data_IF_538314383794
#
_entry.id   IF_538314383794
#
_cell.length_a   1.000
_cell.length_b   1.000
_cell.length_c   1.000
_cell.angle_alpha   90.00
_cell.angle_beta   90.00
_cell.angle_gamma   90.00
#
_symmetry.space_group_name_H-M   'P 1'
#
loop_
_entity.id
_entity.type
_entity.pdbx_description
1 polymer ?
#
# COMPACT_ATOMS: atom_id res chain seq x y z
N UNK A 1 -32.87 55.12 -7.06
CA UNK A 1 -31.78 55.09 -8.23
C UNK A 1 -30.13 54.55 -7.62
N UNK A 2 -30.19 53.39 -7.98
CA UNK A 2 -28.79 52.83 -7.04
C UNK A 2 -27.36 52.94 -8.01
N UNK A 3 -26.29 53.04 -7.36
CA UNK A 3 -25.28 53.00 -8.28
C UNK A 3 -24.40 51.73 -7.71
N UNK A 4 -24.60 50.79 -8.72
CA UNK A 4 -23.20 49.88 -8.34
C UNK A 4 -21.86 50.15 -8.42
N UNK A 5 -21.35 49.93 -7.38
CA UNK A 5 -20.07 49.85 -7.30
C UNK A 5 -18.95 48.47 -7.96
N UNK A 6 -18.11 49.16 -9.01
CA UNK A 6 -17.51 47.98 -9.48
C UNK A 6 -16.07 48.05 -8.76
N UNK A 7 -15.53 47.03 -8.09
CA UNK A 7 -14.41 47.04 -7.35
C UNK A 7 -13.54 46.37 -8.17
N UNK A 8 -12.06 46.99 -8.81
CA UNK A 8 -11.30 46.28 -9.58
C UNK A 8 -10.17 46.15 -8.87
N UNK A 9 -10.16 44.83 -8.97
CA UNK A 9 -8.97 44.45 -8.43
C UNK A 9 -7.99 44.26 -9.07
N UNK A 10 -6.33 45.06 -9.18
CA UNK A 10 -5.54 44.82 -9.69
C UNK A 10 -4.31 44.23 -9.55
N UNK A 11 -4.47 42.64 -10.17
CA UNK A 11 -3.26 42.17 -9.00
C UNK A 11 -2.27 42.41 -9.49
N UNK A 12 -0.88 42.85 -9.00
CA UNK A 12 0.41 43.20 -9.50
C UNK A 12 0.94 41.96 -9.56
N UNK A 13 1.38 41.01 -10.70
CA UNK A 13 2.70 40.06 -10.45
C UNK A 13 3.68 40.62 -10.47
N UNK A 14 4.73 40.54 -9.39
CA UNK A 14 6.05 40.80 -9.85
C UNK A 14 6.78 39.87 -10.16
N UNK A 15 6.95 39.99 -11.56
CA UNK A 15 7.86 38.87 -11.58
C UNK A 15 9.55 38.73 -11.18
N UNK A 16 10.18 38.36 -10.21
CA UNK A 16 11.24 38.07 -10.25
C UNK A 16 12.39 37.60 -11.03
N UNK A 17 12.81 37.79 -11.80
CA UNK A 17 13.61 36.95 -12.91
C UNK A 17 14.72 36.76 -12.06
N UNK A 18 15.03 35.89 -10.73
CA UNK A 18 15.84 35.33 -10.56
C UNK A 18 16.46 34.42 -11.50
N UNK A 19 17.77 34.61 -12.00
CA UNK A 19 18.68 33.76 -12.94
C UNK A 19 18.75 32.44 -12.15
N UNK A 20 17.89 30.98 -12.93
CA UNK A 20 18.39 30.05 -12.53
C UNK A 20 19.48 29.54 -13.64
N UNK A 21 20.74 29.29 -13.46
CA UNK A 21 21.43 28.38 -14.03
C UNK A 21 21.10 26.94 -13.77
N UNK A 22 20.73 26.80 -15.39
CA UNK A 22 20.25 25.00 -15.33
C UNK A 22 21.47 24.17 -14.87
N UNK A 23 21.15 23.60 -13.20
CA UNK A 23 21.55 22.73 -13.25
C UNK A 23 21.32 21.48 -13.80
N UNK A 24 21.57 21.36 -15.01
CA UNK A 24 21.34 19.55 -15.60
C UNK A 24 21.84 18.98 -14.30
N UNK A 25 20.44 18.33 -13.48
CA UNK A 25 20.84 17.12 -12.85
C UNK A 25 20.60 15.86 -13.67
N UNK A 26 22.08 15.52 -14.02
CA UNK A 26 22.12 14.06 -14.93
C UNK A 26 21.05 13.32 -13.54
N UNK A 27 20.26 12.67 -14.79
CA UNK A 27 19.43 11.65 -13.72
C UNK A 27 19.96 10.33 -13.32
N UNK A 28 20.31 10.31 -12.06
CA UNK A 28 20.79 9.36 -11.35
C UNK A 28 20.21 8.12 -11.97
N UNK A 29 20.27 7.50 -13.03
CA UNK A 29 19.20 6.09 -13.35
C UNK A 29 20.08 5.50 -12.40
N UNK A 30 19.62 5.06 -10.59
CA UNK A 30 20.17 4.09 -10.02
C UNK A 30 20.05 2.77 -10.70
N UNK A 31 21.07 2.05 -11.23
CA UNK A 31 20.91 0.97 -12.17
C UNK A 31 20.85 -0.19 -11.21
N UNK A 32 20.36 0.04 -9.79
CA UNK A 32 19.73 -0.86 -9.38
C UNK A 32 18.58 -1.38 -9.80
N UNK A 33 18.44 -2.60 -9.96
CA UNK A 33 16.87 -3.48 -10.66
C UNK A 33 15.47 -3.44 -9.98
N UNK A 34 14.47 -2.86 -10.46
CA UNK A 34 13.08 -2.74 -9.67
C UNK A 34 12.57 -3.91 -9.12
N UNK A 35 12.28 -3.86 -7.59
CA UNK A 35 12.31 -4.86 -6.81
C UNK A 35 10.37 -4.55 -6.83
N UNK A 36 10.38 -5.94 -6.50
CA UNK A 36 8.70 -6.03 -5.77
C UNK A 36 8.72 -7.28 -5.08
N UNK A 37 7.77 -7.04 -4.02
CA UNK A 37 7.69 -8.16 -3.04
C UNK A 37 5.87 -8.54 -3.00
N UNK A 38 5.63 -9.75 -3.41
CA UNK A 38 4.67 -10.26 -2.16
C UNK A 38 4.59 -10.97 -0.98
N UNK A 39 3.86 -10.63 -0.02
CA UNK A 39 3.65 -10.64 1.30
C UNK A 39 2.45 -11.48 1.59
N UNK A 40 2.34 -12.30 1.94
CA UNK A 40 1.29 -13.48 2.56
C UNK A 40 1.73 -14.42 3.47
N UNK A 41 1.37 -13.76 4.82
CA UNK A 41 1.96 -14.48 6.49
C UNK A 41 1.05 -15.36 6.75
N UNK A 42 -0.43 -15.03 5.83
CA UNK A 42 -1.62 -16.13 6.52
C UNK A 42 -1.25 -17.68 5.10
N UNK A 43 -0.90 -17.65 4.22
CA UNK A 43 -1.03 -18.74 3.08
C UNK A 43 -1.77 -19.61 3.68
N UNK A 44 -1.26 -20.53 4.70
CA UNK A 44 -1.29 -21.47 5.18
C UNK A 44 -3.17 -21.66 5.78
N UNK A 45 -3.57 -20.62 6.13
CA UNK A 45 -5.29 -20.52 6.44
C UNK A 45 -5.79 -19.68 5.34
N UNK A 46 -5.22 -18.53 4.69
CA UNK A 46 -5.94 -18.00 3.17
C UNK A 46 -5.30 -17.64 2.15
N UNK A 47 -4.84 -19.57 1.85
CA UNK A 47 -4.44 -19.65 0.52
C UNK A 47 -4.54 -18.45 -0.77
N UNK A 48 -3.58 -18.07 -1.43
CA UNK A 48 -3.11 -17.32 -2.32
C UNK A 48 -3.88 -17.94 -3.35
N UNK A 49 -5.54 -17.09 -3.97
CA UNK A 49 -5.82 -18.32 -4.96
C UNK A 49 -5.10 -17.37 -6.79
N UNK A 50 -4.22 -18.40 -7.10
CA UNK A 50 -3.53 -17.69 -8.54
C UNK A 50 -2.44 -16.54 -7.88
N UNK A 51 -1.81 -16.86 -7.32
CA UNK A 51 -0.67 -16.23 -7.37
C UNK A 51 0.32 -15.58 -8.39
N UNK A 52 0.30 -16.47 -9.68
CA UNK A 52 0.63 -15.87 -11.02
C UNK A 52 -0.06 -14.72 -11.67
N UNK A 53 -1.07 -14.43 -10.95
CA UNK A 53 -1.80 -13.29 -11.27
C UNK A 53 -1.39 -12.20 -10.67
N UNK A 54 -0.29 -12.46 -9.38
CA UNK A 54 -0.16 -11.01 -8.54
C UNK A 54 1.25 -10.87 -9.34
N UNK A 55 2.13 -11.79 -9.34
CA UNK A 55 3.47 -11.76 -9.97
C UNK A 55 3.85 -11.32 -11.43
N UNK A 56 3.16 -12.07 -11.75
CA UNK A 56 3.33 -12.09 -13.68
C UNK A 56 3.69 -10.61 -14.17
N UNK A 57 2.09 -10.21 -13.19
CA UNK A 57 1.58 -8.16 -13.84
C UNK A 57 3.08 -7.25 -13.55
N UNK A 58 3.60 -7.57 -11.92
CA UNK A 58 4.76 -6.99 -11.88
C UNK A 58 6.43 -7.65 -12.62
N UNK A 59 6.47 -8.68 -13.43
CA UNK A 59 7.32 -9.07 -13.84
C UNK A 59 7.49 -8.01 -15.48
N UNK A 60 6.31 -8.32 -15.78
CA UNK A 60 6.02 -7.95 -16.86
C UNK A 60 6.65 -6.17 -16.99
N UNK A 61 6.07 -5.63 -16.01
CA UNK A 61 6.73 -4.43 -16.03
C UNK A 61 7.83 -4.04 -15.63
N UNK A 62 8.85 -5.12 -15.08
CA UNK A 62 10.61 -5.12 -15.31
C UNK A 62 10.53 -4.83 -13.66
N UNK A 63 10.11 -5.82 -12.88
CA UNK A 63 9.86 -5.63 -11.43
C UNK A 63 10.84 -7.65 -11.15
N UNK A 64 11.83 -7.36 -10.76
CA UNK A 64 12.31 -8.56 -9.81
C UNK A 64 11.35 -8.99 -8.37
N UNK A 65 10.97 -10.43 -8.56
CA UNK A 65 9.60 -10.32 -7.70
C UNK A 65 10.21 -11.55 -6.68
N UNK A 66 10.23 -11.01 -5.42
CA UNK A 66 10.04 -11.56 -4.21
C UNK A 66 8.65 -11.96 -3.43
N UNK A 67 8.73 -13.24 -3.47
CA UNK A 67 7.43 -13.97 -2.73
C UNK A 67 7.61 -14.41 -1.39
N UNK A 68 7.31 -14.14 -1.07
CA UNK A 68 7.37 -14.31 0.90
C UNK A 68 5.87 -15.17 1.53
N UNK A 69 5.73 -16.05 2.42
CA UNK A 69 4.92 -17.04 2.46
C UNK A 69 5.03 -17.37 3.98
N UNK A 70 3.76 -17.09 5.23
CA UNK A 70 3.78 -17.46 6.38
C UNK A 70 4.91 -17.31 7.30
N UNK A 71 5.77 -17.62 7.63
CA UNK A 71 6.50 -17.70 8.50
C UNK A 71 8.12 -16.73 7.96
N UNK A 72 7.89 -16.78 6.62
CA UNK A 72 9.04 -15.74 6.05
C UNK A 72 8.65 -14.27 6.06
N UNK A 73 7.01 -13.65 6.57
CA UNK A 73 6.84 -12.98 6.93
C UNK A 73 7.35 -12.40 8.11
N UNK A 74 8.22 -12.64 8.52
CA UNK A 74 8.20 -12.23 10.17
C UNK A 74 8.11 -10.83 10.50
N UNK A 75 8.45 -10.48 11.76
CA UNK A 75 8.42 -8.74 12.41
C UNK A 75 9.58 -8.30 12.08
N UNK A 76 10.96 -9.27 12.30
CA UNK A 76 11.92 -8.63 12.06
C UNK A 76 12.31 -8.59 10.11
N UNK A 77 11.40 -9.14 9.35
CA UNK A 77 11.36 -9.03 8.01
C UNK A 77 10.69 -7.61 7.86
N UNK A 78 9.19 -7.73 8.51
CA UNK A 78 8.57 -6.63 8.23
C UNK A 78 9.20 -5.25 8.57
N UNK A 79 10.07 -5.35 9.74
CA UNK A 79 10.65 -3.93 10.20
C UNK A 79 12.01 -3.06 9.69
N UNK A 80 12.72 -4.48 8.41
CA UNK A 80 13.73 -4.36 7.97
C UNK A 80 14.13 -4.19 6.58
N UNK A 81 13.00 -5.16 6.00
CA UNK A 81 13.44 -5.35 5.11
C UNK A 81 12.59 -4.65 3.54
N UNK A 82 11.32 -3.82 3.93
CA UNK A 82 10.52 -3.27 2.93
C UNK A 82 11.35 -2.13 2.39
N UNK A 83 12.36 -1.96 2.82
CA UNK A 83 12.93 -0.47 2.13
C UNK A 83 13.53 -0.77 1.09
N UNK A 84 13.98 -2.22 0.76
CA UNK A 84 15.14 -2.56 -0.22
C UNK A 84 13.72 -2.80 -1.69
N UNK A 85 12.22 -2.95 -1.41
CA UNK A 85 11.04 -2.58 -2.64
C UNK A 85 10.79 -1.59 -2.67
N UNK A 86 10.63 -1.78 -4.12
CA UNK A 86 9.86 -0.39 -4.95
C UNK A 86 8.67 -0.15 -5.20
N UNK A 87 8.05 -2.02 -4.94
CA UNK A 87 6.45 -2.25 -5.15
C UNK A 87 6.34 -3.08 -4.22
N UNK A 88 5.59 -3.06 -3.07
CA UNK A 88 5.25 -3.92 -2.19
C UNK A 88 3.56 -4.14 -1.76
N UNK A 89 2.94 -5.57 -2.02
CA UNK A 89 2.15 -5.86 -2.04
C UNK A 89 2.00 -7.01 -0.59
N UNK A 90 1.41 -6.53 0.67
CA UNK A 90 1.19 -7.07 1.83
C UNK A 90 -0.41 -7.72 1.52
N UNK A 91 -0.46 -9.32 1.77
CA UNK A 91 -2.00 -9.74 1.59
C UNK A 91 -1.69 -10.12 3.25
N UNK A 92 -2.70 -9.49 4.30
CA UNK A 92 -2.70 -9.76 5.20
C UNK A 92 -3.87 -9.95 5.87
N UNK A 93 -4.75 -10.27 6.94
CA UNK A 93 -6.15 -10.19 8.00
C UNK A 93 -5.55 -8.77 8.65
N UNK A 94 -6.33 -8.47 9.21
CA UNK A 94 -6.48 -7.65 10.55
C UNK A 94 -7.82 -7.98 11.54
N UNK A 95 -7.42 -7.23 13.33
CA UNK A 95 -8.06 -7.85 13.75
C UNK A 95 -7.95 -5.85 15.14
N UNK A 96 -8.76 -5.63 15.91
CA UNK A 96 -9.06 -4.62 16.99
C UNK A 96 -8.39 -5.21 18.10
N UNK A 97 -7.74 -4.55 18.73
CA UNK A 97 -7.61 -4.77 20.26
C UNK A 97 -7.30 -3.30 20.80
N UNK A 98 -7.85 -3.30 21.83
CA UNK A 98 -8.15 -1.84 22.62
C UNK A 98 -7.93 -0.63 22.05
N UNK A 99 -8.50 -0.28 20.70
CA UNK A 99 -9.22 0.34 20.08
C UNK A 99 -7.48 0.97 18.84
N UNK A 100 -6.92 -0.33 18.39
CA UNK A 100 -5.79 -0.54 17.58
C UNK A 100 -6.20 -1.48 16.75
N UNK A 101 -6.03 -1.33 15.72
CA UNK A 101 -5.68 -2.13 14.47
C UNK A 101 -4.09 -2.63 14.54
N UNK A 102 -4.27 -4.20 14.38
CA UNK A 102 -3.12 -4.75 14.44
C UNK A 102 -3.61 -5.84 12.86
N UNK A 103 -2.31 -6.00 11.93
CA UNK A 103 -1.96 -6.54 10.92
C UNK A 103 -1.73 -7.69 11.08
N UNK A 104 -1.83 -8.96 10.81
CA UNK A 104 -1.21 -10.31 11.23
C UNK A 104 0.28 -10.61 10.20
N UNK A 105 1.48 -10.82 10.61
CA UNK A 105 2.30 -11.44 10.55
C UNK A 105 2.94 -12.75 10.57
N UNK A 106 4.00 -12.97 9.56
CA UNK A 106 3.64 -15.21 9.76
C UNK A 106 5.06 -15.39 10.96
N UNK A 107 4.79 -14.71 12.04
CA UNK A 107 5.69 -14.30 13.30
C UNK A 107 5.12 -15.73 13.97
N UNK A 108 5.59 -16.95 14.23
CA UNK A 108 5.30 -18.08 14.94
C UNK A 108 4.92 -17.35 16.34
N UNK A 109 3.58 -17.34 16.91
CA UNK A 109 3.35 -16.94 17.96
C UNK A 109 3.64 -17.68 19.45
N UNK A 110 4.45 -18.72 18.98
CA UNK A 110 5.06 -18.99 20.08
C UNK A 110 6.19 -18.64 20.66
N UNK A 111 6.17 -18.15 21.75
CA UNK A 111 7.24 -17.70 22.72
C UNK A 111 7.03 -15.95 22.15
N UNK A 112 6.24 -15.50 21.33
CA UNK A 112 6.33 -14.06 21.12
C UNK A 112 5.79 -13.26 21.89
N UNK A 113 5.18 -13.77 22.84
CA UNK A 113 4.66 -12.91 24.31
C UNK A 113 5.96 -12.11 25.36
N UNK A 114 7.14 -13.36 25.14
CA UNK A 114 8.72 -13.35 25.69
C UNK A 114 9.18 -12.41 25.02
N UNK A 115 9.62 -12.66 23.59
CA UNK A 115 10.27 -12.09 22.83
C UNK A 115 10.08 -10.82 22.26
N UNK A 116 8.74 -10.26 22.51
CA UNK A 116 8.33 -9.32 22.12
C UNK A 116 8.15 -8.34 23.35
N UNK A 117 7.84 -8.72 24.36
CA UNK A 117 7.61 -7.70 25.48
C UNK A 117 7.85 -6.81 25.43
N UNK A 118 8.88 -6.17 24.93
CA UNK A 118 8.92 -4.52 24.60
C UNK A 118 8.12 -3.53 23.94
N UNK A 119 7.92 -4.45 22.70
CA UNK A 119 6.19 -4.11 21.51
C UNK A 119 5.60 -4.08 21.93
N UNK A 120 5.17 -5.13 22.35
CA UNK A 120 3.58 -5.57 22.76
C UNK A 120 3.12 -4.12 24.48
N UNK A 121 4.15 -4.20 25.03
CA UNK A 121 3.77 -3.10 25.61
C UNK A 121 3.65 -1.79 25.46
N UNK A 122 4.16 -1.55 24.12
CA UNK A 122 4.62 -0.03 23.25
C UNK A 122 3.34 0.00 22.57
N UNK A 123 2.52 -1.35 22.53
CA UNK A 123 1.65 -1.67 21.42
C UNK A 123 1.97 -1.18 20.03
N UNK A 124 3.06 -1.29 19.82
CA UNK A 124 3.56 -2.08 18.23
C UNK A 124 3.32 -2.95 17.78
N UNK A 125 3.21 -4.07 18.42
CA UNK A 125 2.75 -5.59 18.35
C UNK A 125 1.62 -6.22 19.50
N UNK A 126 0.53 -6.86 19.16
CA UNK A 126 -0.18 -7.79 19.93
C UNK A 126 -0.23 -9.15 19.57
N UNK A 127 -0.37 -10.33 20.49
CA UNK A 127 0.24 -11.89 20.45
C UNK A 127 -1.56 -11.91 20.33
N UNK A 128 -2.45 -12.71 19.49
CA UNK A 128 -3.41 -12.95 19.37
C UNK A 128 -3.30 -14.59 18.87
N UNK A 129 -4.58 -14.72 17.97
CA UNK A 129 -4.82 -15.99 17.37
C UNK A 129 -3.08 -15.88 16.08
N UNK A 130 -2.76 -14.65 15.21
CA UNK A 130 -1.52 -14.35 15.70
C UNK A 130 -0.44 -13.76 16.03
N UNK A 131 0.83 -13.14 16.12
CA UNK A 131 1.32 -11.76 15.97
C UNK A 131 0.78 -10.88 14.96
N UNK A 132 0.39 -9.82 15.57
CA UNK A 132 -0.15 -8.77 14.44
C UNK A 132 0.98 -7.17 15.14
N UNK A 133 1.21 -6.24 13.79
CA UNK A 133 1.54 -5.78 13.75
C UNK A 133 0.67 -4.52 13.74
N UNK A 134 0.94 -3.28 14.54
CA UNK A 134 0.44 -2.04 14.32
C UNK A 134 0.67 -0.93 13.09
N UNK A 135 0.29 0.27 13.50
CA UNK A 135 1.10 1.28 12.80
C UNK A 135 1.92 1.88 13.17
N UNK A 136 2.19 1.81 14.70
CA UNK A 136 3.02 2.40 15.61
C UNK A 136 4.14 1.60 15.42
N UNK A 137 4.06 0.05 14.79
CA UNK A 137 5.54 -0.85 14.92
C UNK A 137 6.60 -0.44 13.34
N UNK A 138 5.42 0.18 12.08
CA UNK A 138 5.64 0.58 11.00
C UNK A 138 6.63 1.81 10.80
N UNK A 139 5.98 2.89 11.97
CA UNK A 139 6.10 3.96 12.20
C UNK A 139 7.59 4.43 12.50
N UNK A 140 7.36 3.27 13.33
CA UNK A 140 9.25 3.00 14.18
C UNK A 140 10.23 2.52 13.57
N UNK A 141 9.93 1.77 12.67
CA UNK A 141 10.92 0.69 12.01
C UNK A 141 11.03 1.50 10.42
N UNK A 142 10.25 2.36 10.01
CA UNK A 142 10.07 3.41 8.89
C UNK A 142 9.87 4.68 9.33
N UNK A 143 11.12 5.22 9.74
CA UNK A 143 10.93 6.97 9.76
C UNK A 143 10.82 7.34 8.37
N UNK A 144 10.27 8.82 8.62
CA UNK A 144 10.19 9.82 7.54
C UNK A 144 10.84 9.62 6.19
N UNK A 145 10.51 9.29 5.08
CA UNK A 145 11.57 9.01 3.83
C UNK A 145 12.36 7.85 3.67
N UNK A 146 12.38 7.14 4.72
CA UNK A 146 13.09 5.99 5.06
C UNK A 146 12.94 4.54 3.97
N UNK A 147 11.39 4.38 3.14
CA UNK A 147 11.12 3.79 1.88
C UNK A 147 11.64 3.96 0.96
N UNK A 148 11.83 3.37 -0.25
CA UNK A 148 11.91 3.95 -1.37
C UNK A 148 10.77 4.37 -2.13
N UNK A 149 10.51 5.44 -2.87
CA UNK A 149 9.50 6.29 -3.61
C UNK A 149 9.04 5.16 -4.32
N UNK A 150 7.93 4.18 -4.51
CA UNK A 150 7.09 3.35 -4.81
C UNK A 150 6.19 2.83 -4.54
N UNK A 151 5.14 2.05 -4.76
CA UNK A 151 3.67 1.59 -4.14
C UNK A 151 3.60 0.43 -3.50
N UNK A 152 2.37 1.07 -2.59
CA UNK A 152 2.21 0.23 -1.61
C UNK A 152 1.09 -0.43 -1.89
N UNK A 153 -0.02 -1.88 -2.21
CA UNK A 153 -1.25 -2.39 -2.37
C UNK A 153 -1.24 -2.85 -1.08
N UNK A 154 -2.41 -2.79 -0.07
CA UNK A 154 -2.38 -3.75 1.58
C UNK A 154 -3.71 -4.40 1.04
N UNK A 155 -3.63 -5.83 1.12
CA UNK A 155 -4.90 -6.72 1.00
C UNK A 155 -5.31 -7.43 2.01
N UNK A 156 -6.45 -6.83 2.43
CA UNK A 156 -6.75 -7.12 3.49
C UNK A 156 -8.36 -6.15 4.13
N UNK A 157 -8.75 -6.45 5.64
CA UNK A 157 -9.45 -5.60 6.11
C UNK A 157 -8.98 -4.51 7.05
N UNK A 158 -9.63 -3.41 6.70
CA UNK A 158 -9.25 -2.12 7.59
C UNK A 158 -7.76 -1.73 7.12
N UNK A 159 -7.41 -2.55 6.14
CA UNK A 159 -5.87 -1.84 5.60
C UNK A 159 -5.65 -0.79 4.95
N UNK A 160 -6.89 0.43 5.09
CA UNK A 160 -6.55 1.57 4.44
C UNK A 160 -5.98 2.07 5.46
N UNK A 161 -6.00 1.72 6.79
CA UNK A 161 -5.74 2.45 8.23
C UNK A 161 -3.88 2.57 7.78
N UNK A 162 -3.13 1.81 7.65
CA UNK A 162 -1.81 2.15 7.15
C UNK A 162 -1.32 2.95 6.27
N UNK A 163 -2.34 3.41 5.40
CA UNK A 163 -1.59 5.05 4.49
C UNK A 163 -0.68 5.47 4.75
N UNK A 164 -1.05 6.39 6.11
CA UNK A 164 -0.66 7.67 6.06
C UNK A 164 0.90 7.27 6.51
N UNK A 165 1.65 5.87 7.36
CA UNK A 165 2.14 5.21 7.46
C UNK A 165 3.36 5.27 6.82
N UNK A 166 2.68 4.43 5.49
CA UNK A 166 3.21 4.07 4.53
C UNK A 166 3.68 5.07 3.82
N UNK A 167 2.84 6.01 3.18
CA UNK A 167 3.31 7.53 2.74
C UNK A 167 4.08 8.52 3.41
N UNK A 168 4.13 8.49 5.24
CA UNK A 168 4.80 9.08 5.35
C UNK A 168 6.52 8.94 5.63
N UNK A 169 6.09 7.04 5.49
CA UNK A 169 7.62 6.50 5.26
C UNK A 169 8.30 6.81 3.91
N UNK A 170 7.23 7.40 2.98
CA UNK A 170 8.27 7.32 1.76
C UNK A 170 7.71 6.92 0.08
N UNK A 171 6.26 6.11 0.53
CA UNK A 171 5.64 5.59 -0.15
C UNK A 171 4.52 6.59 -1.10
N UNK A 172 4.88 6.43 -2.67
CA UNK A 172 4.74 7.84 -3.43
C UNK A 172 2.78 7.30 -3.70
N UNK A 173 2.53 6.06 -4.01
CA UNK A 173 1.07 5.86 -3.69
C UNK A 173 0.72 4.24 -2.56
N UNK A 174 -0.69 4.14 -2.06
CA UNK A 174 -0.91 3.48 -1.23
C UNK A 174 -2.33 3.10 -1.81
N UNK A 175 -2.51 1.69 -1.68
CA UNK A 175 -4.08 1.42 -1.72
C UNK A 175 -4.27 0.20 -0.65
N UNK A 176 -5.44 0.26 -0.02
CA UNK A 176 -5.89 0.03 0.98
C UNK A 176 -7.52 -0.53 0.66
N UNK A 177 -8.20 -1.23 1.94
CA UNK A 177 -9.90 -1.71 2.08
C UNK A 177 -10.35 -0.57 3.44
N UNK A 178 -11.49 -0.18 3.28
CA UNK A 178 -11.77 0.01 4.40
C UNK A 178 -12.52 -0.67 5.04
N UNK A 179 -12.94 -1.84 4.83
CA UNK A 179 -14.14 -2.84 5.65
C UNK A 179 -13.36 -3.49 6.44
N UNK A 180 -13.77 -3.46 7.68
CA UNK A 180 -13.64 -4.06 8.93
C UNK A 180 -14.31 -5.30 9.05
N UNK A 181 -15.61 -6.09 7.81
CA UNK A 181 -16.16 -6.89 7.64
C UNK A 181 -14.90 -7.95 7.31
N UNK A 182 -15.46 -9.50 7.63
CA UNK A 182 -14.79 -10.60 7.49
C UNK A 182 -15.39 -10.77 5.29
N UNK A 183 -13.40 -10.19 4.93
CA UNK A 183 -13.33 -9.94 3.38
C UNK A 183 -13.97 -11.63 3.03
N UNK A 184 -14.45 -11.42 1.53
CA UNK A 184 -14.87 -12.52 0.63
C UNK A 184 -13.08 -12.57 -0.13
N UNK A 185 -12.29 -13.42 1.00
CA UNK A 185 -10.69 -13.73 0.19
C UNK A 185 -10.80 -14.23 -1.40
N UNK A 186 -11.83 -14.82 -1.92
CA UNK A 186 -11.51 -14.81 -3.85
C UNK A 186 -11.95 -13.94 -4.33
N UNK A 187 -13.22 -12.65 -4.14
CA UNK A 187 -13.44 -11.62 -4.06
C UNK A 187 -11.78 -10.62 -4.17
N UNK A 188 -12.03 -10.94 -3.18
CA UNK A 188 -10.83 -9.48 -2.75
C UNK A 188 -9.63 -10.06 -3.82
N UNK A 189 -9.11 -11.14 -3.93
CA UNK A 189 -7.76 -11.71 -4.79
C UNK A 189 -8.58 -11.33 -6.41
N UNK A 190 -10.00 -11.79 -6.70
CA UNK A 190 -9.96 -12.03 -8.21
C UNK A 190 -9.63 -10.05 -8.25
N UNK A 191 -10.69 -9.41 -7.21
CA UNK A 191 -10.69 -7.63 -7.76
C UNK A 191 -8.99 -7.34 -7.61
N UNK A 192 -7.93 -7.48 -6.90
CA UNK A 192 -6.45 -7.36 -6.83
C UNK A 192 -5.77 -7.63 -7.93
N UNK A 193 -5.69 -8.80 -8.37
CA UNK A 193 -5.21 -9.56 -9.36
C UNK A 193 -5.80 -8.65 -10.69
N UNK A 194 -6.85 -8.27 -10.63
CA UNK A 194 -7.59 -7.46 -11.76
C UNK A 194 -6.82 -6.38 -11.86
N UNK A 195 -6.92 -5.45 -10.90
CA UNK A 195 -6.52 -3.80 -11.08
C UNK A 195 -4.48 -4.05 -11.00
N UNK A 196 -3.69 -5.27 -10.95
CA UNK A 196 -2.45 -5.43 -10.57
C UNK A 196 -2.29 -5.50 -12.40
N UNK A 197 -3.48 -6.22 -13.24
CA UNK A 197 -3.39 -7.05 -14.81
C UNK A 197 -3.97 -5.32 -15.37
N UNK A 198 -4.16 -3.96 -15.29
CA UNK A 198 -4.38 -3.23 -15.32
C UNK A 198 -2.63 -1.85 -15.29
N UNK A 199 -3.02 -2.15 -14.31
CA UNK A 199 -1.47 -1.61 -13.88
C UNK A 199 -0.09 -1.94 -14.64
N UNK A 200 0.00 -3.31 -14.89
CA UNK A 200 0.81 -3.83 -16.26
C UNK A 200 0.53 -3.48 -17.43
N UNK A 201 -0.33 -3.19 -17.87
CA UNK A 201 -0.43 -2.60 -19.14
C UNK A 201 -0.40 -1.13 -19.56
N UNK A 202 0.50 -0.39 -18.12
CA UNK A 202 0.85 1.14 -18.02
C UNK A 202 -0.39 1.52 -17.63
N UNK A 203 -1.37 1.51 -17.50
CA UNK A 203 -2.55 2.63 -16.66
C UNK A 203 -2.01 3.03 -15.60
N UNK A 204 -2.33 4.27 -15.01
CA UNK A 204 -2.51 4.64 -14.18
C UNK A 204 -3.03 4.31 -12.83
N UNK A 205 -2.68 4.11 -11.51
CA UNK A 205 -3.61 3.13 -10.51
C UNK A 205 -5.04 4.39 -10.93
N UNK A 206 -5.26 5.22 -10.84
CA UNK A 206 -6.30 5.91 -11.22
C UNK A 206 -7.33 5.46 -11.80
N UNK A 207 -6.69 5.44 -13.47
CA UNK A 207 -7.19 4.96 -14.79
C UNK A 207 -7.18 3.01 -14.40
N UNK A 208 -7.02 2.56 -13.32
CA UNK A 208 -6.72 1.29 -13.28
C UNK A 208 -8.72 0.75 -12.32
N UNK A 209 -8.25 1.84 -11.39
CA UNK A 209 -9.21 1.74 -10.45
C UNK A 209 -10.98 2.02 -11.15
N UNK A 210 -10.80 3.23 -12.18
CA UNK A 210 -11.76 3.48 -12.90
C UNK A 210 -12.27 1.77 -14.00
N UNK A 211 -11.26 1.58 -14.56
CA UNK A 211 -11.08 0.40 -15.56
C UNK A 211 -12.58 -0.50 -14.21
N UNK A 212 -11.19 -0.91 -13.72
CA UNK A 212 -11.69 -1.95 -12.63
C UNK A 212 -13.25 -1.88 -12.37
N UNK A 213 -13.97 -0.55 -11.38
CA UNK A 213 -15.09 -0.07 -11.49
C UNK A 213 -16.07 -0.46 -12.74
N UNK A 214 -16.07 -0.33 -13.88
CA UNK A 214 -16.33 0.07 -15.29
C UNK A 214 -16.72 -1.77 -15.27
N UNK A 215 -15.85 -2.85 -15.16
CA UNK A 215 -15.49 -4.03 -15.34
C UNK A 215 -16.94 -4.99 -13.84
N UNK A 216 -16.63 -4.31 -13.20
CA UNK A 216 -17.70 -4.24 -11.93
C UNK A 216 -19.09 -4.33 -12.08
N UNK A 217 -19.48 -3.13 -12.72
CA UNK A 217 -20.52 -2.43 -13.10
C UNK A 217 -21.54 -3.47 -14.42
N UNK A 218 -20.57 -3.65 -15.42
CA UNK A 218 -20.93 -5.01 -16.82
C UNK A 218 -21.75 -6.05 -16.27
N UNK A 219 -21.60 -6.57 -15.19
CA UNK A 219 -22.59 -7.62 -14.94
C UNK A 219 -21.76 -8.72 -14.47
N UNK A 220 -19.88 -8.91 -14.01
CA UNK A 220 -19.99 -9.77 -13.59
C UNK A 220 -19.46 -9.69 -11.73
N UNK A 221 -20.46 -8.93 -11.48
CA UNK A 221 -20.98 -9.20 -10.02
C UNK A 221 -22.50 -8.49 -9.69
N UNK A 222 -23.28 -9.51 -9.76
CA UNK A 222 -24.75 -9.16 -9.11
C UNK A 222 -24.68 -9.02 -7.90
N UNK A 223 -25.20 -7.81 -7.53
CA UNK A 223 -26.28 -7.18 -5.88
C UNK A 223 -24.86 -7.53 -4.90
N UNK A 224 -23.71 -8.43 -5.14
CA UNK A 224 -22.78 -8.21 -3.89
C UNK A 224 -22.10 -6.84 -3.94
N UNK A 225 -22.20 -6.40 -2.65
CA UNK A 225 -21.07 -5.32 -2.41
C UNK A 225 -19.92 -5.65 -2.52
N UNK A 226 -18.84 -5.12 -3.53
CA UNK A 226 -17.59 -5.11 -3.52
C UNK A 226 -16.89 -4.19 -2.47
N UNK A 227 -15.58 -4.81 -1.84
CA UNK A 227 -14.78 -4.29 -0.93
C UNK A 227 -14.05 -2.93 -1.71
N UNK A 228 -14.77 -1.81 -0.62
CA UNK A 228 -14.09 -0.44 -1.06
C UNK A 228 -12.76 -0.70 -1.18
N UNK A 229 -12.29 0.22 -2.38
CA UNK A 229 -10.79 0.22 -2.31
C UNK A 229 -10.54 1.63 -1.90
N UNK A 230 -8.79 2.04 -1.19
CA UNK A 230 -8.99 3.33 -1.10
C UNK A 230 -7.67 3.42 -1.37
N UNK A 231 -7.65 4.69 -2.14
CA UNK A 231 -6.00 5.34 -3.01
C UNK A 231 -5.94 6.62 -2.16
N UNK A 232 -4.66 6.52 -1.46
CA UNK A 232 -3.85 7.35 -0.74
C UNK A 232 -2.83 7.83 -1.35
N UNK A 233 -2.22 9.22 -1.97
CA UNK A 233 -0.98 9.77 -2.76
C UNK A 233 -0.96 10.17 -3.95
N UNK A 234 -0.05 9.69 -5.12
CA UNK A 234 -0.21 10.01 -6.46
C UNK A 234 -0.66 8.83 -7.05
N UNK A 235 -2.31 9.31 -7.37
CA UNK A 235 -2.70 8.45 -8.42
C UNK A 235 -2.04 8.42 -9.76
N UNK A 236 -1.62 9.19 -10.07
CA UNK A 236 -1.13 8.94 -11.58
C UNK A 236 -0.13 8.20 -11.36
N UNK A 237 0.89 7.75 -10.73
CA UNK A 237 1.55 6.75 -10.60
C UNK A 237 1.36 5.06 -11.20
N UNK A 238 2.32 4.56 -12.31
CA UNK A 238 2.60 3.95 -12.75
C UNK A 238 3.64 2.73 -12.22
N UNK A 239 3.30 0.93 -12.42
CA UNK A 239 4.10 0.61 -12.53
C UNK A 239 5.24 0.65 -13.86
#
# INVERSE_FOLDING_TARGET
MGLKGILLITLCVLAVAAGVGESHAVPFFSDSPKRAVFLSPLEEWMPTWNLDAYVQPLQRAGYQVDVLFNENVSIAFLGTELAKYDVIILRTDSFGYEGFDFYCSGEPVANARTRFAGEISSRELHVGACVGFSVLFLSHSYPTGSLRPGFVYAIGSTTAALSSTFLKAGAVAFIGYYEDKSLQWGRVDALSQKLLSYLSQGYSINDSIIRLTRYLNTGHGSTATWPMLYLSGDGTYKL
#
